data_IF_355258080937
#
_entry.id   IF_355258080937
#
_cell.length_a   1.000
_cell.length_b   1.000
_cell.length_c   1.000
_cell.angle_alpha   90.00
_cell.angle_beta   90.00
_cell.angle_gamma   90.00
#
_symmetry.space_group_name_H-M   'P 1'
#
loop_
_entity.id
_entity.type
_entity.pdbx_description
1 polymer ?
#
# COMPACT_ATOMS: atom_id res chain seq x y z
N UNK A 1 -9.49 -3.73 18.87
CA UNK A 1 -10.23 -2.30 18.08
C UNK A 1 -11.29 -3.90 16.99
N UNK A 2 -12.59 -4.19 17.32
CA UNK A 2 -13.05 -5.67 17.31
C UNK A 2 -13.83 -5.52 15.47
N UNK A 3 -14.71 -4.94 15.84
CA UNK A 3 -15.77 -4.53 14.98
C UNK A 3 -14.99 -4.88 13.29
N UNK A 4 -14.18 -4.19 13.02
CA UNK A 4 -12.91 -4.20 12.14
C UNK A 4 -12.52 -5.19 11.50
N UNK A 5 -11.83 -5.56 12.53
CA UNK A 5 -11.34 -6.86 12.46
C UNK A 5 -12.36 -8.36 11.99
N UNK A 6 -13.12 -8.18 12.67
CA UNK A 6 -14.34 -9.66 12.95
C UNK A 6 -15.34 -9.48 11.73
N UNK A 7 -15.90 -8.11 11.31
CA UNK A 7 -17.16 -8.66 11.13
C UNK A 7 -17.28 -7.37 9.64
N UNK A 8 -16.96 -5.72 9.99
CA UNK A 8 -16.76 -5.47 8.90
C UNK A 8 -15.46 -5.03 8.26
N UNK A 9 -14.79 -6.27 7.51
CA UNK A 9 -13.95 -6.58 7.19
C UNK A 9 -13.50 -6.02 5.80
N UNK A 10 -12.34 -5.62 4.95
CA UNK A 10 -12.39 -5.22 3.60
C UNK A 10 -12.82 -5.83 2.57
N UNK A 11 -12.97 -7.08 2.90
CA UNK A 11 -13.75 -7.77 1.84
C UNK A 11 -14.53 -8.62 2.68
N UNK A 12 -16.10 -8.82 2.20
CA UNK A 12 -17.00 -10.19 2.57
C UNK A 12 -17.20 -9.67 3.76
N UNK A 13 -18.06 -8.12 4.01
CA UNK A 13 -18.43 -7.84 5.78
C UNK A 13 -19.46 -8.81 6.11
N UNK A 14 -19.64 -8.91 7.00
CA UNK A 14 -20.86 -10.06 7.86
C UNK A 14 -21.87 -9.35 8.61
N UNK A 15 -22.50 -8.20 7.50
CA UNK A 15 -23.45 -7.41 7.22
C UNK A 15 -24.81 -8.29 8.32
N UNK A 16 -25.35 -9.63 8.28
CA UNK A 16 -25.99 -9.98 9.05
C UNK A 16 -25.80 -10.40 10.20
N UNK A 17 -24.83 -10.18 10.45
CA UNK A 17 -24.40 -10.28 12.16
C UNK A 17 -24.00 -8.85 13.11
N UNK A 18 -24.11 -7.90 12.36
CA UNK A 18 -23.24 -6.82 12.45
C UNK A 18 -24.20 -5.97 13.46
N UNK A 19 -23.81 -5.63 14.57
CA UNK A 19 -24.11 -4.76 15.72
C UNK A 19 -25.17 -3.28 15.06
N UNK A 20 -23.95 -2.88 14.54
CA UNK A 20 -24.55 -1.59 14.02
C UNK A 20 -25.56 -1.62 12.45
N UNK A 21 -25.73 -2.61 12.17
CA UNK A 21 -26.54 -2.89 10.72
C UNK A 21 -27.51 -1.83 10.64
N UNK A 22 -28.37 -1.53 11.56
CA UNK A 22 -29.79 -0.19 11.36
C UNK A 22 -29.48 0.94 10.83
N UNK A 23 -27.86 0.99 11.11
CA UNK A 23 -27.26 2.51 11.58
C UNK A 23 -26.17 2.53 10.25
N UNK A 24 -25.73 1.57 9.46
CA UNK A 24 -24.87 1.46 8.31
C UNK A 24 -25.63 2.12 7.44
N UNK A 25 -24.72 3.18 6.79
CA UNK A 25 -25.39 4.01 5.42
C UNK A 25 -25.39 3.12 3.98
N UNK A 26 -23.68 1.87 4.41
CA UNK A 26 -23.53 1.80 3.34
C UNK A 26 -24.40 0.30 3.19
N UNK A 27 -24.95 -0.42 4.12
CA UNK A 27 -25.98 -1.35 4.14
C UNK A 27 -27.33 -0.88 3.63
N UNK A 28 -27.78 0.38 4.46
CA UNK A 28 -28.98 0.46 3.90
C UNK A 28 -29.38 1.09 2.46
N UNK A 29 -28.08 2.16 1.99
CA UNK A 29 -28.15 1.79 0.24
C UNK A 29 -28.22 0.68 -0.92
N UNK A 30 -27.89 -0.29 -0.13
CA UNK A 30 -28.11 -1.62 -1.17
C UNK A 30 -29.13 -1.87 -0.95
N UNK A 31 -30.06 -1.92 -0.07
CA UNK A 31 -31.48 -2.19 -0.22
C UNK A 31 -32.62 -1.34 -0.61
N UNK A 32 -32.06 -0.09 -0.99
CA UNK A 32 -32.89 1.01 -1.13
C UNK A 32 -32.24 1.34 -2.77
N UNK A 33 -33.18 0.61 -3.40
CA UNK A 33 -33.46 1.40 -5.11
C UNK A 33 -34.90 2.37 -5.09
N UNK A 34 -35.14 3.48 -5.58
CA UNK A 34 -36.39 4.21 -5.69
C UNK A 34 -36.41 5.12 -4.36
N UNK A 35 -35.81 5.84 -3.97
CA UNK A 35 -36.04 7.17 -4.34
C UNK A 35 -34.62 7.89 -5.05
N UNK A 36 -35.00 9.05 -5.68
CA UNK A 36 -33.74 9.90 -6.25
C UNK A 36 -33.12 10.99 -5.42
N UNK A 37 -32.06 10.57 -5.52
CA UNK A 37 -30.68 11.41 -4.07
C UNK A 37 -31.13 12.50 -4.66
N UNK A 38 -30.95 13.51 -3.45
CA UNK A 38 -30.56 15.14 -3.81
C UNK A 38 -29.74 15.12 -4.52
N UNK A 39 -29.05 14.49 -5.21
CA UNK A 39 -28.16 14.59 -6.15
C UNK A 39 -28.96 14.69 -7.39
N UNK A 40 -29.83 13.88 -7.63
CA UNK A 40 -30.90 14.71 -8.75
C UNK A 40 -31.17 15.56 -8.81
N UNK A 41 -31.32 16.28 -8.08
CA UNK A 41 -31.71 18.60 -8.09
C UNK A 41 -30.51 19.10 -9.04
N UNK A 42 -28.88 18.55 -9.04
CA UNK A 42 -27.74 19.35 -9.80
C UNK A 42 -27.37 18.16 -10.87
N UNK A 43 -28.13 18.42 -11.82
CA UNK A 43 -27.56 17.80 -13.04
C UNK A 43 -25.82 17.63 -13.48
N UNK A 44 -25.19 18.44 -12.35
CA UNK A 44 -23.77 18.75 -12.52
C UNK A 44 -22.98 18.87 -11.32
N UNK A 45 -23.31 18.12 -10.29
CA UNK A 45 -22.64 18.50 -8.75
C UNK A 45 -21.00 17.66 -9.14
N UNK A 46 -19.96 18.69 -9.68
CA UNK A 46 -18.53 18.21 -9.33
C UNK A 46 -17.81 17.66 -7.58
N UNK A 47 -18.79 17.52 -6.91
CA UNK A 47 -18.50 16.96 -5.42
C UNK A 47 -19.51 15.30 -5.45
N UNK A 48 -20.23 15.30 -6.19
CA UNK A 48 -20.80 13.75 -6.10
C UNK A 48 -20.03 12.94 -6.69
N UNK A 49 -20.08 11.63 -6.17
CA UNK A 49 -19.67 10.72 -6.81
C UNK A 49 -20.23 9.62 -8.14
N UNK A 50 -19.69 9.73 -8.92
CA UNK A 50 -20.37 9.62 -10.42
C UNK A 50 -20.06 7.97 -10.23
N UNK A 51 -21.55 7.48 -10.83
CA UNK A 51 -22.09 5.94 -10.75
C UNK A 51 -20.65 5.31 -11.24
N UNK A 52 -20.02 5.70 -12.02
CA UNK A 52 -18.84 4.90 -12.88
C UNK A 52 -17.51 4.52 -12.42
N UNK A 53 -17.66 5.53 -10.88
CA UNK A 53 -16.57 4.89 -10.00
C UNK A 53 -16.73 3.73 -9.21
N UNK A 54 -18.32 3.30 -9.13
CA UNK A 54 -18.44 2.32 -8.52
C UNK A 54 -17.87 0.57 -8.84
N UNK A 55 -17.22 -0.03 -8.14
CA UNK A 55 -17.17 -1.70 -8.90
C UNK A 55 -18.24 -2.25 -8.55
N UNK A 56 -18.75 -2.59 -9.60
CA UNK A 56 -20.17 -3.43 -10.35
C UNK A 56 -19.82 -4.68 -9.75
N UNK A 57 -18.60 -5.34 -9.30
CA UNK A 57 -18.83 -6.78 -8.78
C UNK A 57 -18.71 -6.72 -7.68
N UNK A 58 -18.50 -5.58 -6.73
CA UNK A 58 -18.67 -5.50 -4.73
C UNK A 58 -19.70 -4.93 -4.78
N UNK A 59 -20.20 -5.99 -3.30
CA UNK A 59 -21.56 -4.84 -2.74
C UNK A 59 -21.06 -3.62 -2.50
N UNK A 60 -22.02 -2.98 -2.25
CA UNK A 60 -22.12 -1.74 -1.80
C UNK A 60 -21.18 -1.04 -0.38
N UNK A 61 -20.82 -2.12 0.34
CA UNK A 61 -20.58 -2.26 1.39
C UNK A 61 -18.79 -1.78 1.11
N UNK A 62 -18.70 -3.13 0.47
CA UNK A 62 -17.19 -3.35 0.07
C UNK A 62 -17.06 -2.03 -0.56
N UNK A 63 -17.51 -1.34 -1.36
CA UNK A 63 -17.07 -0.41 -1.89
C UNK A 63 -16.63 1.24 -1.19
N UNK A 64 -16.63 0.33 0.30
CA UNK A 64 -15.99 1.69 0.99
C UNK A 64 -14.85 0.66 2.49
N UNK A 65 -13.89 1.36 2.69
CA UNK A 65 -13.42 3.13 2.34
C UNK A 65 -12.93 2.80 0.81
N UNK A 66 -13.68 3.72 0.46
CA UNK A 66 -12.56 4.40 -0.79
C UNK A 66 -11.11 4.56 -1.02
N UNK A 67 -10.07 3.82 -1.37
CA UNK A 67 -9.16 3.57 -1.19
C UNK A 67 -8.25 4.85 -2.67
N UNK A 68 -7.86 5.55 -2.28
CA UNK A 68 -6.89 6.31 -3.23
C UNK A 68 -6.43 5.32 -4.49
N UNK A 69 -6.41 4.96 -5.02
CA UNK A 69 -4.60 4.57 -6.23
C UNK A 69 -3.96 5.13 -5.96
N UNK A 70 -3.02 3.59 -5.07
CA UNK A 70 -1.56 3.93 -4.97
C UNK A 70 -0.70 4.05 -5.94
N UNK A 71 -0.42 5.18 -5.60
CA UNK A 71 0.91 5.63 -6.51
C UNK A 71 1.84 4.51 -6.60
N UNK A 72 2.56 4.34 -7.74
CA UNK A 72 3.20 3.67 -8.17
C UNK A 72 4.49 3.19 -7.41
N UNK A 73 4.59 2.46 -6.70
CA UNK A 73 6.00 1.80 -5.74
C UNK A 73 7.02 2.13 -6.65
N UNK A 74 8.52 3.39 -6.04
CA UNK A 74 9.39 3.09 -7.24
C UNK A 74 10.49 1.71 -7.39
N UNK A 75 10.81 1.61 -8.48
CA UNK A 75 11.22 0.31 -8.46
C UNK A 75 12.48 0.56 -8.52
N UNK A 76 13.57 0.24 -7.58
CA UNK A 76 14.79 0.26 -7.19
C UNK A 76 15.67 -1.13 -8.27
N UNK A 77 16.88 -1.39 -8.63
CA UNK A 77 17.62 -1.85 -8.92
C UNK A 77 19.09 -1.92 -8.13
N UNK A 78 19.66 -2.96 -7.59
CA UNK A 78 20.56 -3.19 -6.51
C UNK A 78 21.23 -4.52 -6.72
N UNK A 79 22.85 -4.33 -6.72
CA UNK A 79 23.54 -5.23 -6.18
C UNK A 79 23.87 -5.45 -5.04
N UNK A 80 23.86 -6.91 -5.19
CA UNK A 80 23.98 -7.11 -3.32
C UNK A 80 25.28 -8.32 -3.38
N UNK A 81 26.72 -7.93 -2.90
CA UNK A 81 27.60 -8.23 -2.86
C UNK A 81 27.67 -9.37 -1.56
N UNK A 82 27.70 -10.71 -1.66
CA UNK A 82 27.60 -11.97 -0.11
C UNK A 82 29.01 -12.16 -0.51
N UNK A 83 29.64 -11.67 0.97
CA UNK A 83 31.54 -12.40 0.75
C UNK A 83 30.87 -12.85 2.01
N UNK A 84 31.90 -14.39 1.79
CA UNK A 84 31.72 -15.34 3.16
C UNK A 84 32.77 -16.09 2.99
N UNK A 85 33.40 -16.05 4.40
CA UNK A 85 34.84 -16.93 4.92
C UNK A 85 34.14 -18.57 5.36
N UNK A 86 34.88 -19.41 4.98
CA UNK A 86 35.04 -20.90 5.09
C UNK A 86 36.17 -21.09 5.90
N UNK A 87 36.34 -20.79 7.71
CA UNK A 87 37.29 -21.41 8.37
C UNK A 87 36.89 -21.48 9.93
N UNK A 88 36.72 -22.53 11.04
CA UNK A 88 36.09 -23.66 10.37
C UNK A 88 34.63 -23.67 10.59
N UNK A 89 34.39 -22.93 9.99
CA UNK A 89 32.52 -22.42 10.03
C UNK A 89 32.22 -21.59 8.96
N UNK A 90 30.97 -21.15 8.23
CA UNK A 90 30.30 -20.44 7.57
C UNK A 90 30.33 -19.48 8.12
N UNK A 91 31.20 -18.19 7.56
CA UNK A 91 31.04 -16.87 8.18
C UNK A 91 30.62 -15.75 7.33
N UNK A 92 29.81 -14.75 7.13
CA UNK A 92 29.39 -14.03 6.28
C UNK A 92 29.94 -12.42 6.67
N UNK A 93 30.51 -11.54 5.96
CA UNK A 93 30.62 -9.95 6.04
C UNK A 93 29.23 -9.14 5.96
N UNK A 94 28.84 -8.60 6.75
CA UNK A 94 27.86 -7.90 6.81
C UNK A 94 28.15 -6.45 7.74
N UNK A 95 27.65 -5.32 7.14
CA UNK A 95 27.69 -3.95 7.87
C UNK A 95 26.67 -3.51 8.45
N UNK A 96 26.82 -2.41 9.52
CA UNK A 96 25.97 -1.94 10.12
C UNK A 96 25.48 -0.93 9.25
N UNK A 97 24.19 -0.42 8.59
CA UNK A 97 23.33 0.59 7.97
C UNK A 97 23.95 2.10 8.39
N UNK A 98 24.25 3.04 7.81
CA UNK A 98 23.82 4.53 8.45
C UNK A 98 22.86 4.55 9.35
N UNK A 99 22.78 5.54 10.53
CA UNK A 99 21.72 5.99 10.89
C UNK A 99 20.50 7.00 10.42
N UNK A 100 20.17 6.36 9.38
CA UNK A 100 19.26 7.96 7.99
C UNK A 100 18.70 6.92 7.00
N UNK A 101 17.75 6.88 7.02
CA UNK A 101 16.47 6.16 5.99
C UNK A 101 16.38 5.17 6.20
N UNK A 102 15.63 4.24 5.28
CA UNK A 102 15.04 3.12 5.58
C UNK A 102 15.90 2.31 5.97
N UNK A 103 15.66 1.16 6.70
CA UNK A 103 16.15 -0.21 7.56
C UNK A 103 18.01 0.43 8.14
N UNK A 104 17.26 2.21 8.81
CA UNK A 104 18.72 2.80 9.62
C UNK A 104 19.10 1.47 10.52
N UNK A 105 20.49 1.31 11.13
CA UNK A 105 20.89 0.33 12.08
C UNK A 105 20.94 -0.97 12.21
N UNK A 106 19.76 -1.93 10.71
CA UNK A 106 19.98 -2.92 10.54
C UNK A 106 21.58 -3.20 10.02
N UNK A 107 21.43 -4.90 9.94
CA UNK A 107 22.64 -5.65 9.45
C UNK A 107 22.22 -5.50 7.97
N UNK A 108 22.82 -5.33 6.67
CA UNK A 108 23.05 -6.09 5.33
C UNK A 108 24.40 -6.16 4.92
N UNK A 109 23.94 -7.12 4.00
CA UNK A 109 25.36 -7.41 2.79
C UNK A 109 25.22 -5.90 2.50
N UNK A 110 26.64 -5.83 1.70
CA UNK A 110 27.04 -4.51 0.57
C UNK A 110 26.15 -4.39 -0.35
N UNK A 111 25.54 -3.36 -0.35
CA UNK A 111 24.47 -3.11 -1.30
C UNK A 111 25.13 -1.93 -2.49
N UNK A 112 24.78 -1.68 -3.75
CA UNK A 112 25.19 -1.31 -4.62
C UNK A 112 24.07 -0.42 -5.46
N UNK A 113 23.46 0.88 -5.46
CA UNK A 113 22.65 1.39 -5.95
C UNK A 113 23.15 1.53 -7.79
N UNK A 114 22.61 1.27 -8.58
CA UNK A 114 22.95 1.51 -10.53
C UNK A 114 22.70 3.09 -10.52
N UNK A 115 21.91 3.56 -10.06
CA UNK A 115 21.29 5.29 -10.05
C UNK A 115 22.23 6.02 -9.64
N UNK A 116 23.28 5.55 -9.13
CA UNK A 116 24.09 6.57 -7.93
C UNK A 116 25.16 6.84 -7.98
N UNK A 117 26.03 5.38 -8.22
CA UNK A 117 27.64 4.53 -7.85
C UNK A 117 28.24 4.55 -9.31
N UNK A 118 27.83 4.58 -10.33
CA UNK A 118 28.64 4.85 -11.47
C UNK A 118 29.55 5.56 -11.92
N UNK A 119 29.39 7.02 -11.09
CA UNK A 119 29.57 8.63 -11.29
C UNK A 119 30.62 8.53 -10.36
N UNK A 120 30.42 7.89 -8.86
CA UNK A 120 31.01 8.05 -8.08
C UNK A 120 32.39 7.42 -7.77
N UNK A 121 32.44 6.02 -8.67
CA UNK A 121 33.35 4.86 -9.17
C UNK A 121 34.43 5.81 -10.17
N UNK A 122 34.00 6.10 -10.82
CA UNK A 122 34.74 6.93 -12.34
C UNK A 122 35.47 8.15 -12.47
N UNK A 123 35.28 8.64 -10.61
CA UNK A 123 35.82 9.83 -9.92
C UNK A 123 36.81 9.91 -9.22
N UNK A 124 37.22 8.85 -8.93
CA UNK A 124 37.92 7.95 -7.95
C UNK A 124 39.42 7.14 -8.86
N UNK A 125 38.56 6.77 -10.14
CA UNK A 125 39.68 6.24 -11.23
C UNK A 125 40.33 7.30 -12.00
N UNK A 126 40.57 8.37 -12.24
CA UNK A 126 40.45 9.82 -12.89
C UNK A 126 41.97 10.14 -12.03
N UNK A 127 42.23 10.28 -10.85
CA UNK A 127 43.17 10.63 -10.05
C UNK A 127 43.72 9.82 -9.24
N UNK A 128 43.98 9.15 -10.66
CA UNK A 128 45.39 7.68 -10.11
C UNK A 128 46.27 7.84 -11.70
#
# INVERSE_FOLDING_TARGET
>A
MELGATVCTPQRPKCDICPVQNQCLAYLQQTRQTIADIEECASNCSLCLRSEDMESNRSLVENYPRKKAKTKQRDETSFVLILYRLTPQLEFLMIKQKKSGLLSGLWSFIEINTSNDLDQMNEQTRKS
#
